data_IF_801572872219
#
_entry.id   IF_801572872219
#
_cell.length_a   1.000
_cell.length_b   1.000
_cell.length_c   1.000
_cell.angle_alpha   90.00
_cell.angle_beta   90.00
_cell.angle_gamma   90.00
#
_symmetry.space_group_name_H-M   'P 1'
#
loop_
_entity.id
_entity.type
_entity.pdbx_description
1 polymer ?
#
# COMPACT_ATOMS: atom_id res chain seq x y z
N UNK A 1 -20.60 -13.60 16.38
CA UNK A 1 -21.14 -13.27 15.18
C UNK A 1 -20.59 -12.02 14.69
N UNK A 2 -19.13 -11.99 13.89
CA UNK A 2 -18.70 -10.75 14.09
C UNK A 2 -19.35 -10.07 12.55
N UNK A 3 -20.11 -8.68 12.76
CA UNK A 3 -21.18 -8.14 11.79
C UNK A 3 -19.82 -8.14 10.80
N UNK A 4 -19.75 -8.36 9.24
CA UNK A 4 -18.83 -8.02 8.29
C UNK A 4 -19.11 -7.20 7.47
N UNK A 5 -19.59 -5.75 8.12
CA UNK A 5 -19.68 -4.29 7.04
C UNK A 5 -18.61 -3.92 6.53
N UNK A 6 -17.73 -4.33 7.17
CA UNK A 6 -15.90 -3.60 6.59
C UNK A 6 -15.77 -4.40 5.27
N UNK A 7 -16.54 -5.54 4.90
CA UNK A 7 -15.98 -7.37 3.80
C UNK A 7 -16.63 -6.26 2.33
N UNK A 8 -17.58 -5.35 2.55
CA UNK A 8 -18.54 -4.85 1.35
C UNK A 8 -17.83 -3.68 0.76
N UNK A 9 -17.61 -2.83 1.15
CA UNK A 9 -16.79 -1.97 0.64
C UNK A 9 -15.67 -2.12 -0.37
N UNK A 10 -14.75 -3.08 0.73
CA UNK A 10 -13.44 -3.60 -0.34
C UNK A 10 -13.48 -4.24 -1.05
N UNK A 11 -14.78 -5.12 -1.30
CA UNK A 11 -15.61 -6.19 -2.07
C UNK A 11 -15.53 -5.38 -3.22
N UNK A 12 -16.19 -4.11 -3.18
CA UNK A 12 -16.53 -3.12 -4.31
C UNK A 12 -15.26 -2.32 -5.52
N UNK A 13 -15.05 -1.48 -4.16
CA UNK A 13 -13.48 -1.14 -4.18
C UNK A 13 -12.83 -2.09 -5.22
N UNK A 14 -12.32 -3.31 -4.26
CA UNK A 14 -11.64 -4.45 -5.63
C UNK A 14 -12.34 -4.72 -7.38
N UNK A 15 -13.59 -4.70 -7.17
CA UNK A 15 -14.22 -5.29 -8.04
C UNK A 15 -14.30 -3.94 -9.41
N UNK A 16 -14.68 -3.16 -8.19
CA UNK A 16 -14.64 -1.41 -10.08
C UNK A 16 -13.28 -1.39 -9.96
N UNK A 17 -12.16 -1.57 -9.61
CA UNK A 17 -10.42 -1.44 -10.38
C UNK A 17 -10.54 -2.47 -10.99
N UNK A 18 -11.22 -3.84 -10.59
CA UNK A 18 -10.71 -4.85 -11.60
C UNK A 18 -11.23 -5.01 -12.66
N UNK A 19 -12.66 -4.64 -12.83
CA UNK A 19 -13.24 -3.65 -14.24
C UNK A 19 -12.27 -2.52 -15.38
N UNK A 20 -11.85 -2.05 -14.67
CA UNK A 20 -11.08 -0.76 -15.10
C UNK A 20 -10.72 -1.30 -16.32
N UNK A 21 -10.52 -0.43 -17.77
CA UNK A 21 -9.54 -0.45 -18.71
C UNK A 21 -8.20 0.25 -18.28
N UNK A 22 -8.25 1.14 -17.18
CA UNK A 22 -7.65 2.27 -16.42
C UNK A 22 -6.69 0.99 -15.69
N UNK A 23 -5.02 1.45 -15.67
CA UNK A 23 -4.24 0.98 -15.01
C UNK A 23 -3.96 1.85 -13.64
N UNK A 24 -4.80 2.86 -13.54
CA UNK A 24 -4.40 3.83 -12.02
C UNK A 24 -5.75 3.26 -11.22
N UNK A 25 -6.75 3.49 -11.76
CA UNK A 25 -7.58 2.43 -10.41
C UNK A 25 -7.28 1.38 -9.42
N UNK A 26 -6.46 0.30 -11.10
CA UNK A 26 -5.63 -0.99 -10.06
C UNK A 26 -4.45 -0.83 -8.75
N UNK A 27 -3.61 0.47 -9.76
CA UNK A 27 -2.79 0.57 -8.70
C UNK A 27 -2.98 1.21 -7.52
N UNK A 28 -4.04 2.12 -7.41
CA UNK A 28 -4.46 2.87 -6.36
C UNK A 28 -5.39 1.32 -5.27
N UNK A 29 -5.26 0.24 -5.25
CA UNK A 29 -5.41 -0.49 -4.87
C UNK A 29 -4.72 -1.08 -3.65
N UNK A 30 -3.39 -0.44 -3.41
CA UNK A 30 -2.21 -0.84 -2.62
C UNK A 30 -2.81 0.11 -1.32
N UNK A 31 -3.41 1.09 -1.60
CA UNK A 31 -4.05 1.68 -0.09
C UNK A 31 -4.86 1.32 0.80
N UNK A 32 -5.57 0.77 -0.20
CA UNK A 32 -6.79 -0.35 0.96
C UNK A 32 -5.81 -1.78 1.48
N UNK A 33 -4.87 -2.29 0.55
CA UNK A 33 -4.23 -3.64 1.16
C UNK A 33 -3.30 -3.14 2.28
N UNK A 34 -2.65 -1.97 2.22
CA UNK A 34 -1.81 -1.70 3.09
C UNK A 34 -2.51 -1.73 4.66
N UNK A 35 -3.60 -0.77 4.52
CA UNK A 35 -4.27 -0.82 5.50
C UNK A 35 -4.74 -2.27 5.97
N UNK A 36 -4.88 -2.86 5.41
CA UNK A 36 -5.21 -4.31 5.83
C UNK A 36 -3.91 -5.22 6.59
N UNK A 37 -2.98 -5.13 6.23
CA UNK A 37 -1.78 -5.37 6.17
C UNK A 37 -1.48 -4.93 8.00
N UNK A 38 -1.97 -3.80 8.66
CA UNK A 38 -1.70 -3.49 9.40
C UNK A 38 -3.22 -2.89 10.22
N UNK A 39 -4.40 -3.87 11.09
CA UNK A 39 -5.15 -3.40 11.74
C UNK A 39 -5.00 -3.35 12.94
N UNK A 40 -4.68 -2.79 13.63
CA UNK A 40 -4.05 -2.92 14.99
C UNK A 40 -3.64 -1.34 14.50
N UNK A 41 -3.56 -0.52 13.68
CA UNK A 41 -2.65 0.76 14.06
C UNK A 41 -3.29 1.56 13.33
N UNK A 42 -4.53 2.19 14.33
CA UNK A 42 -5.29 3.09 13.19
C UNK A 42 -5.59 4.59 13.15
N UNK A 43 -4.33 4.64 13.11
CA UNK A 43 -3.42 6.24 13.10
C UNK A 43 -2.77 5.78 11.58
N UNK A 44 -2.41 4.87 11.12
CA UNK A 44 -1.60 4.65 9.82
C UNK A 44 -2.41 5.38 8.54
N UNK A 45 -1.43 6.39 8.43
CA UNK A 45 -2.01 7.36 6.97
C UNK A 45 -1.21 7.07 5.69
N UNK A 46 -1.44 7.01 4.98
CA UNK A 46 -1.12 6.04 3.20
C UNK A 46 -1.20 7.26 2.64
N UNK A 47 -0.86 7.92 1.81
CA UNK A 47 -1.34 9.21 1.00
C UNK A 47 -0.14 8.71 -0.56
N UNK A 48 -0.89 9.09 -1.54
CA UNK A 48 -0.33 9.20 -3.12
C UNK A 48 0.31 10.05 -3.44
N UNK A 49 1.37 10.32 -3.25
CA UNK A 49 2.64 11.40 -3.46
C UNK A 49 3.12 11.83 -4.83
N UNK A 50 2.92 11.24 -5.85
CA UNK A 50 2.82 10.75 -7.15
C UNK A 50 2.36 9.95 -8.15
N UNK A 51 1.60 10.33 -8.80
CA UNK A 51 1.16 9.40 -9.96
C UNK A 51 1.74 9.34 -11.69
N UNK A 52 2.52 8.40 -11.93
CA UNK A 52 2.61 8.42 -13.59
C UNK A 52 1.59 7.00 -14.08
N UNK A 53 1.85 7.07 -15.40
CA UNK A 53 1.12 6.62 -16.86
C UNK A 53 0.80 5.02 -15.92
N UNK A 54 2.50 4.23 -15.14
CA UNK A 54 2.10 3.05 -14.72
C UNK A 54 2.77 2.95 -13.41
N UNK A 55 2.73 3.93 -12.92
CA UNK A 55 3.52 4.69 -11.26
C UNK A 55 2.91 5.19 -10.51
N UNK A 56 2.61 4.72 -9.66
CA UNK A 56 2.10 5.45 -7.97
C UNK A 56 3.28 5.20 -7.19
N UNK A 57 3.57 6.23 -6.48
CA UNK A 57 4.52 6.76 -5.10
C UNK A 57 3.31 6.95 -3.86
N UNK A 58 3.38 6.02 -3.13
CA UNK A 58 2.91 6.25 -1.90
C UNK A 58 3.91 6.65 -0.84
N UNK A 59 3.53 7.55 0.04
CA UNK A 59 4.12 7.57 1.67
C UNK A 59 3.30 7.22 2.49
N UNK A 60 3.69 6.49 3.27
CA UNK A 60 3.17 6.32 4.65
C UNK A 60 3.93 6.73 5.84
N UNK A 61 2.67 7.30 6.42
CA UNK A 61 3.07 7.71 7.67
C UNK A 61 2.80 6.83 9.00
N UNK A 62 3.07 7.35 10.69
CA UNK A 62 2.28 6.92 11.72
C UNK A 62 2.33 5.57 12.09
N UNK A 63 3.23 4.66 11.24
CA UNK A 63 3.61 3.44 11.29
C UNK A 63 4.30 3.32 12.92
N UNK A 64 3.98 2.17 13.78
CA UNK A 64 5.12 1.64 14.74
C UNK A 64 6.50 0.93 14.31
N UNK A 65 6.08 0.69 13.20
CA UNK A 65 7.17 0.04 12.00
C UNK A 65 8.50 1.29 11.71
N UNK A 66 7.87 2.54 11.30
CA UNK A 66 8.69 3.32 11.04
C UNK A 66 10.09 3.58 12.76
N UNK A 67 10.41 2.82 12.46
CA UNK A 67 11.86 3.22 13.67
C UNK A 67 13.09 3.80 13.09
N UNK A 68 14.05 4.22 13.62
CA UNK A 68 15.13 5.04 12.90
C UNK A 68 16.23 4.67 12.69
N UNK A 69 16.43 3.49 13.55
CA UNK A 69 17.11 2.37 13.18
C UNK A 69 16.98 1.64 11.67
N UNK A 70 15.52 1.58 11.47
CA UNK A 70 15.67 1.26 10.09
C UNK A 70 15.30 -0.48 10.70
N UNK A 71 14.85 -0.70 11.70
CA UNK A 71 14.85 -2.51 12.06
C UNK A 71 14.09 -3.12 11.54
N UNK A 72 13.00 -2.32 11.55
CA UNK A 72 11.36 -3.22 10.89
C UNK A 72 11.19 -2.64 9.25
N UNK A 73 12.32 -2.33 8.64
CA UNK A 73 12.23 -2.43 6.85
C UNK A 73 11.84 -3.52 6.05
N UNK A 74 11.89 -4.57 7.18
CA UNK A 74 11.61 -6.03 6.57
C UNK A 74 10.02 -6.21 6.34
N UNK A 75 9.12 -4.70 7.35
CA UNK A 75 8.01 -5.57 7.42
C UNK A 75 7.26 -4.90 6.19
N UNK A 76 7.96 -3.48 5.57
CA UNK A 76 7.29 -3.17 4.53
C UNK A 76 7.87 -4.20 3.26
N UNK A 77 8.90 -4.45 3.10
CA UNK A 77 9.31 -5.63 2.63
C UNK A 77 8.35 -6.47 2.05
N UNK A 78 7.95 -7.11 3.18
CA UNK A 78 6.95 -8.41 3.45
C UNK A 78 5.41 -7.48 3.04
N UNK A 79 5.27 -6.67 2.89
CA UNK A 79 3.94 -5.63 2.43
C UNK A 79 3.83 -5.58 1.06
N UNK A 80 5.15 -5.60 0.46
CA UNK A 80 5.25 -5.25 -1.03
C UNK A 80 5.13 -6.41 -1.43
N UNK A 81 5.92 -7.80 -1.38
CA UNK A 81 6.16 -8.80 -1.54
C UNK A 81 4.71 -9.79 -1.92
N UNK A 82 3.73 -9.64 -0.68
CA UNK A 82 2.54 -9.78 -0.54
C UNK A 82 1.63 -9.01 -1.55
N UNK A 83 1.72 -7.47 -1.53
CA UNK A 83 1.21 -7.13 -2.55
C UNK A 83 1.18 -7.54 -4.15
N UNK A 84 2.66 -7.56 -4.49
CA UNK A 84 2.95 -8.26 -5.90
C UNK A 84 2.00 -9.76 -6.18
N UNK A 85 2.10 -10.21 -5.15
CA UNK A 85 1.24 -11.77 -5.06
C UNK A 85 0.03 -11.34 -5.49
N UNK A 86 -0.86 -10.55 -4.19
CA UNK A 86 -1.75 -10.25 -5.11
C UNK A 86 -2.43 -9.34 -6.47
N UNK A 87 -1.37 -8.62 -6.46
CA UNK A 87 -1.95 -8.17 -8.15
C UNK A 87 -1.65 -9.06 -8.99
N UNK A 88 -0.52 -10.10 -9.06
CA UNK A 88 -0.30 -11.23 -10.25
C UNK A 88 -1.84 -12.04 -10.08
N UNK A 89 -1.71 -12.47 -8.98
CA UNK A 89 -2.96 -13.75 -9.01
C UNK A 89 -4.44 -12.84 -8.93
N UNK A 90 -4.75 -11.75 -8.68
CA UNK A 90 -6.50 -11.17 -8.61
C UNK A 90 -6.36 -10.68 -9.72
N UNK A 91 -5.44 -9.89 -10.29
CA UNK A 91 -5.41 -8.85 -11.64
C UNK A 91 -4.82 -9.24 -12.45
N UNK A 92 -4.12 -10.82 -12.36
CA UNK A 92 -3.16 -10.67 -13.40
C UNK A 92 -2.39 -9.06 -14.16
N UNK A 93 -1.49 -9.22 -13.14
CA UNK A 93 -0.94 -7.73 -13.82
C UNK A 93 0.60 -8.01 -12.95
N UNK A 94 1.96 -7.95 -13.70
CA UNK A 94 2.84 -7.84 -12.56
C UNK A 94 3.08 -6.83 -12.24
N UNK A 95 3.55 -6.69 -11.21
CA UNK A 95 3.77 -5.71 -10.81
C UNK A 95 5.11 -5.78 -10.03
N UNK A 96 6.34 -4.41 -9.78
CA UNK A 96 7.03 -4.24 -8.35
C UNK A 96 6.97 -3.11 -7.81
N UNK A 97 6.78 -3.50 -6.47
CA UNK A 97 6.34 -3.14 -5.40
C UNK A 97 7.81 -2.49 -4.39
N UNK A 98 8.42 -1.32 -4.35
CA UNK A 98 9.87 -1.20 -3.38
C UNK A 98 9.65 -0.16 -2.34
N UNK A 99 9.70 -0.61 -1.25
CA UNK A 99 9.71 0.86 -0.49
C UNK A 99 11.42 0.77 -0.07
N UNK A 100 11.46 2.23 0.01
CA UNK A 100 13.04 3.10 0.35
C UNK A 100 13.09 2.98 1.96
N UNK A 101 14.13 3.94 2.63
CA UNK A 101 14.61 3.76 3.51
C UNK A 101 13.30 4.84 4.46
N UNK A 102 13.80 4.74 5.62
CA UNK A 102 12.65 5.20 6.80
C UNK A 102 13.48 6.94 6.77
N UNK A 103 12.66 8.11 6.81
CA UNK A 103 12.95 9.06 6.62
C UNK A 103 12.16 9.87 7.38
N UNK A 104 12.73 11.14 8.38
CA UNK A 104 12.49 11.81 9.33
C UNK A 104 12.07 13.27 8.77
N UNK A 105 10.89 14.02 9.04
CA UNK A 105 10.58 15.65 8.43
C UNK A 105 10.70 16.30 9.65
N UNK A 106 11.08 17.45 9.45
CA UNK A 106 11.16 18.28 10.27
C UNK A 106 10.06 18.64 11.91
N UNK A 107 8.97 18.04 11.90
CA UNK A 107 8.17 17.81 12.79
C UNK A 107 8.36 16.27 13.59
N UNK A 108 9.48 15.79 13.51
CA UNK A 108 9.78 14.11 14.12
C UNK A 108 8.62 13.39 13.14
N UNK A 109 7.72 13.76 12.50
CA UNK A 109 7.24 12.73 12.24
C UNK A 109 8.29 11.75 11.07
N UNK A 110 7.64 10.71 11.19
CA UNK A 110 8.96 9.65 10.50
C UNK A 110 7.66 9.09 9.30
N UNK A 111 8.41 8.98 8.26
CA UNK A 111 7.71 8.06 6.73
C UNK A 111 8.65 7.06 5.87
N UNK A 112 8.28 6.26 5.25
CA UNK A 112 8.66 5.53 4.26
C UNK A 112 8.06 5.58 2.95
N UNK A 113 8.61 6.08 1.57
CA UNK A 113 8.15 5.97 0.62
C UNK A 113 7.98 4.86 0.02
N UNK A 114 7.00 4.41 -0.26
CA UNK A 114 6.64 3.08 -1.25
C UNK A 114 6.42 3.58 -2.92
N UNK A 115 7.06 2.51 -3.45
CA UNK A 115 6.47 2.74 -5.37
C UNK A 115 6.34 1.19 -6.08
N UNK A 116 5.12 1.24 -6.64
CA UNK A 116 4.32 0.32 -7.14
C UNK A 116 4.35 0.81 -8.62
N UNK A 117 5.09 -0.24 -9.33
CA UNK A 117 5.18 -0.24 -11.29
C UNK A 117 4.58 -1.23 -11.79
N UNK A 118 3.79 -1.26 -12.21
CA UNK A 118 3.64 -2.67 -13.26
C UNK A 118 4.71 -2.33 -14.10
N UNK A 119 5.11 -3.90 -14.57
CA UNK A 119 6.20 -4.39 -15.38
C UNK A 119 5.66 -4.81 -16.70
#
# INVERSE_FOLDING_TARGET
MINLIYSNTYAEVFKNASNSSEIIPKLELFQHFYNSFDFFQDDLELKIVKINDNKIIFRLENSEFLEPSGKYLYFFSIACGSTEGIYLQNLNIKVDCSSEKVFNSDDKNRYIINSLKVL
#
